data_IF_109914749827
#
_entry.id   IF_109914749827
#
_cell.length_a   1.000
_cell.length_b   1.000
_cell.length_c   1.000
_cell.angle_alpha   90.00
_cell.angle_beta   90.00
_cell.angle_gamma   90.00
#
_symmetry.space_group_name_H-M   'P 1'
#
loop_
_entity.id
_entity.type
_entity.pdbx_description
1 polymer ?
#
# COMPACT_ATOMS: atom_id res chain seq x y z
N UNK A 1 6.65 -13.70 -0.57
CA UNK A 1 5.99 -12.18 -0.10
C UNK A 1 4.55 -13.13 0.08
N UNK A 2 4.10 -13.41 -0.78
CA UNK A 2 2.53 -13.92 -0.80
C UNK A 2 2.13 -15.22 0.19
N UNK A 3 3.07 -16.56 0.55
CA UNK A 3 3.34 -17.55 1.06
C UNK A 3 3.72 -16.98 2.88
N UNK A 4 3.66 -15.74 2.75
CA UNK A 4 4.12 -15.21 3.87
C UNK A 4 2.70 -13.83 4.53
N UNK A 5 1.39 -14.37 3.75
CA UNK A 5 0.57 -13.52 4.12
C UNK A 5 0.26 -11.69 3.77
N UNK A 6 1.18 -11.75 2.98
CA UNK A 6 1.21 -10.13 1.71
C UNK A 6 0.73 -10.86 0.45
N UNK A 7 -0.35 -9.56 0.54
CA UNK A 7 -0.66 -9.46 -1.05
C UNK A 7 0.15 -8.42 -1.59
N UNK A 8 0.41 -8.20 -3.44
CA UNK A 8 1.06 -8.01 -4.01
C UNK A 8 -0.06 -7.09 -5.19
N UNK A 9 0.46 -5.68 -5.31
CA UNK A 9 -0.02 -5.10 -6.62
C UNK A 9 0.79 -4.77 -7.44
N UNK A 10 0.25 -4.28 -9.08
CA UNK A 10 1.24 -4.35 -9.70
C UNK A 10 1.29 -3.11 -9.95
N UNK A 11 2.46 -2.26 -10.11
CA UNK A 11 2.23 -0.50 -10.19
C UNK A 11 3.34 -0.55 -11.70
N UNK A 12 3.16 1.21 -12.25
CA UNK A 12 4.41 1.34 -13.03
C UNK A 12 5.51 1.41 -12.55
N UNK A 13 5.77 1.59 -11.12
CA UNK A 13 7.29 1.27 -10.93
C UNK A 13 7.58 0.17 -10.66
N UNK A 14 6.76 -0.89 -10.03
CA UNK A 14 7.24 -1.85 -9.13
C UNK A 14 6.40 -3.04 -8.38
N UNK A 15 6.38 -3.98 -8.00
CA UNK A 15 5.80 -4.39 -7.13
C UNK A 15 5.34 -4.16 -5.82
N UNK A 16 4.76 -3.21 -5.43
CA UNK A 16 4.22 -2.98 -4.07
C UNK A 16 3.43 -4.51 -3.42
N UNK A 17 3.76 -4.39 -1.81
CA UNK A 17 3.55 -5.62 -1.25
C UNK A 17 3.75 -5.23 0.45
N UNK A 18 2.20 -5.14 0.49
CA UNK A 18 1.00 -5.12 2.16
C UNK A 18 0.72 -6.21 2.40
N UNK A 19 0.48 -6.04 3.73
CA UNK A 19 -0.29 -7.47 4.73
C UNK A 19 -1.59 -7.09 4.43
N UNK A 20 -2.27 -8.53 4.40
CA UNK A 20 -3.58 -8.83 3.88
C UNK A 20 -4.29 -9.02 5.16
N UNK A 21 -3.46 -8.95 6.34
CA UNK A 21 -4.41 -8.48 8.01
C UNK A 21 -3.88 -7.08 8.35
N UNK A 22 -5.01 -6.31 8.45
CA UNK A 22 -4.70 -5.23 9.36
C UNK A 22 -5.15 -4.20 7.91
N UNK A 23 -5.21 -4.58 6.76
CA UNK A 23 -5.27 -3.52 5.78
C UNK A 23 -7.11 -3.87 4.93
N UNK A 24 -6.92 -2.41 4.90
CA UNK A 24 -9.22 -3.16 4.85
C UNK A 24 -8.85 -2.06 2.89
N UNK A 25 -8.98 -2.42 2.13
CA UNK A 25 -9.07 -2.26 0.39
C UNK A 25 -10.31 -1.80 0.35
N UNK A 26 -10.76 -0.91 0.03
CA UNK A 26 -12.03 -0.24 -0.02
C UNK A 26 -12.52 -0.08 -1.95
N UNK A 27 -11.61 -0.02 -2.99
CA UNK A 27 -12.09 -0.36 -4.06
C UNK A 27 -10.47 -1.04 -4.87
N UNK A 28 -9.50 0.19 -5.37
CA UNK A 28 -8.85 0.17 -6.07
C UNK A 28 -7.23 0.38 -5.34
N UNK A 29 -5.85 -0.05 -5.72
CA UNK A 29 -4.94 0.82 -4.64
C UNK A 29 -4.40 1.37 -6.06
N UNK A 30 -4.60 2.26 -5.79
CA UNK A 30 -3.39 3.39 -6.48
C UNK A 30 -2.43 4.00 -5.89
N UNK A 31 -1.22 3.58 -6.57
CA UNK A 31 0.03 4.31 -5.86
C UNK A 31 0.26 5.79 -7.25
N UNK A 32 0.73 6.58 -6.41
CA UNK A 32 1.07 8.01 -7.36
C UNK A 32 2.12 8.10 -6.81
N UNK A 33 3.78 8.43 -7.36
CA UNK A 33 4.76 9.08 -7.23
C UNK A 33 5.05 10.11 -7.27
N UNK A 34 5.64 10.91 -6.31
CA UNK A 34 5.31 12.71 -6.44
C UNK A 34 7.04 12.79 -6.07
N UNK A 35 7.65 13.28 -6.95
CA UNK A 35 9.03 14.05 -6.64
C UNK A 35 8.87 15.42 -6.15
N UNK A 36 9.40 15.80 -5.18
CA UNK A 36 10.02 16.85 -5.02
C UNK A 36 11.53 17.42 -4.76
N UNK A 37 11.82 18.46 -5.09
CA UNK A 37 13.35 18.76 -5.70
C UNK A 37 14.28 17.82 -4.31
N UNK A 38 13.79 18.04 -3.28
CA UNK A 38 14.49 17.60 -1.97
C UNK A 38 14.18 15.53 -1.31
N UNK A 39 12.96 15.52 -1.94
CA UNK A 39 12.36 14.38 -1.60
C UNK A 39 11.61 13.57 -3.06
N UNK A 40 11.74 11.86 -2.97
CA UNK A 40 10.75 11.25 -3.79
C UNK A 40 10.10 10.39 -3.26
N UNK A 41 8.60 10.82 -2.99
CA UNK A 41 7.70 10.09 -2.10
C UNK A 41 6.66 9.23 -3.30
N UNK A 42 5.87 8.47 -2.26
CA UNK A 42 4.64 7.84 -2.93
C UNK A 42 3.69 8.12 -2.25
N UNK A 43 2.29 7.88 -2.85
CA UNK A 43 0.93 8.56 -1.71
C UNK A 43 0.23 7.23 -2.53
N UNK A 44 -0.67 6.56 -1.20
CA UNK A 44 -1.08 5.41 -1.63
C UNK A 44 -2.47 5.87 -1.35
N UNK A 45 -3.72 5.64 -2.41
CA UNK A 45 -4.84 5.96 -2.10
C UNK A 45 -5.54 4.56 -2.46
N UNK A 46 -6.89 4.18 -2.06
CA UNK A 46 -7.52 2.91 -2.45
C UNK A 46 -7.27 2.26 -1.07
N UNK A 47 -6.38 2.38 0.23
CA UNK A 47 -5.98 1.65 1.24
C UNK A 47 -6.01 2.35 2.59
N UNK A 48 -6.67 1.82 3.49
CA UNK A 48 -6.71 2.02 4.51
C UNK A 48 -6.05 1.03 5.46
N UNK A 49 -5.72 1.33 6.61
CA UNK A 49 -4.85 0.44 7.81
C UNK A 49 -6.17 0.46 8.96
N UNK A 50 -6.58 -0.83 8.62
CA UNK A 50 -7.40 -1.48 9.48
C UNK A 50 -6.96 -1.13 11.41
N UNK A 51 -7.15 0.14 11.70
CA UNK A 51 -6.93 -0.18 12.97
C UNK A 51 -7.35 -1.51 13.78
N UNK A 52 -6.39 -2.29 14.00
CA UNK A 52 -6.35 -3.28 15.57
C UNK A 52 -6.49 -2.52 16.70
N UNK A 53 -7.36 -1.69 16.90
CA UNK A 53 -7.80 -0.67 18.08
C UNK A 53 -7.16 -1.08 19.50
N UNK A 54 -6.06 -0.01 19.78
CA UNK A 54 -4.71 -0.34 20.43
C UNK A 54 -5.74 -0.10 21.72
N UNK A 55 -5.68 -1.23 22.36
CA UNK A 55 -5.97 -1.87 23.56
C UNK A 55 -5.15 -1.47 24.58
#
# INVERSE_FOLDING_TARGET
>A
MLAKGYQMEQSDLGKVYYPTEGVEIQDKIVINYVEYPWITCFEVEGVEIAEKGGK
#
